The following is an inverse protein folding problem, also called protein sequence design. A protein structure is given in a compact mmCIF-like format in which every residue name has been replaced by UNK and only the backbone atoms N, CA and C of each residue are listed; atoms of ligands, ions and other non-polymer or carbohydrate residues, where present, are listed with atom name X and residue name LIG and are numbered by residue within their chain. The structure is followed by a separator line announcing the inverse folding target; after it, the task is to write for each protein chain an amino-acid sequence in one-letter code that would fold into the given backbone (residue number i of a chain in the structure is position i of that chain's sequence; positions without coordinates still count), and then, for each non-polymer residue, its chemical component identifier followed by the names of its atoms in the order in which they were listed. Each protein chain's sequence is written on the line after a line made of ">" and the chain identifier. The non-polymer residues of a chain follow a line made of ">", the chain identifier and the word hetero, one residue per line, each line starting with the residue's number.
data_IF_189352109536
#
_entry.id   IF_189352109536
#
_cell.length_a   1.000
_cell.length_b   1.000
_cell.length_c   1.000
_cell.angle_alpha   90.00
_cell.angle_beta   90.00
_cell.angle_gamma   90.00
#
_symmetry.space_group_name_H-M   'P 1'
#
loop_
_entity.id
_entity.type
_entity.pdbx_description
1 polymer ?
#
# COMPACT_ATOMS: atom_id res chain seq x y z
N UNK A 1 10.53 -58.52 11.86
CA UNK A 1 8.94 -58.30 13.20
C UNK A 1 7.89 -58.42 12.58
N UNK A 2 6.86 -59.24 12.62
CA UNK A 2 5.62 -59.77 11.91
C UNK A 2 4.65 -59.15 12.53
N UNK A 3 3.98 -58.81 12.08
CA UNK A 3 2.52 -58.59 12.59
C UNK A 3 1.28 -58.97 12.19
N UNK A 4 0.35 -59.44 13.33
CA UNK A 4 -0.23 -60.81 13.40
C UNK A 4 -1.38 -59.95 12.38
N UNK A 5 -1.64 -60.43 11.46
CA UNK A 5 -3.16 -60.31 10.96
C UNK A 5 -4.48 -60.39 11.31
N UNK A 6 -5.48 -59.36 11.42
CA UNK A 6 -6.69 -59.55 11.90
C UNK A 6 -7.70 -60.50 10.73
N UNK A 7 -8.32 -61.53 11.74
CA UNK A 7 -9.00 -61.93 10.69
C UNK A 7 -10.48 -61.92 10.40
N UNK A 8 -11.10 -61.55 9.26
CA UNK A 8 -11.73 -60.84 8.70
C UNK A 8 -13.36 -60.15 9.53
N UNK A 9 -13.19 -58.96 9.15
CA UNK A 9 -14.54 -58.49 9.48
C UNK A 9 -15.36 -58.32 8.18
N UNK A 10 -16.64 -59.07 8.46
CA UNK A 10 -17.76 -58.77 7.33
C UNK A 10 -18.22 -58.38 6.84
N UNK A 11 -18.55 -57.48 5.77
CA UNK A 11 -19.45 -55.80 5.55
C UNK A 11 -20.36 -55.93 6.51
N UNK A 12 -20.79 -54.80 7.48
CA UNK A 12 -22.44 -54.95 7.87
C UNK A 12 -22.85 -54.00 6.62
N UNK A 13 -24.76 -54.60 7.26
CA UNK A 13 -25.56 -54.45 6.15
C UNK A 13 -25.45 -52.46 5.93
N UNK A 14 -25.45 -52.10 4.73
CA UNK A 14 -25.27 -50.16 4.54
C UNK A 14 -26.91 -49.84 5.03
N UNK A 15 -26.29 -48.54 5.81
CA UNK A 15 -27.41 -47.46 6.37
C UNK A 15 -28.44 -47.33 5.73
N UNK A 16 -29.48 -47.39 6.12
CA UNK A 16 -31.00 -46.68 5.26
C UNK A 16 -30.91 -45.69 4.80
N UNK A 17 -31.09 -45.51 3.18
CA UNK A 17 -30.49 -43.95 2.66
C UNK A 17 -31.78 -42.75 3.04
N UNK A 18 -30.87 -41.87 3.99
CA UNK A 18 -31.75 -40.71 4.55
C UNK A 18 -32.36 -39.91 3.69
N UNK A 19 -33.26 -39.23 4.58
CA UNK A 19 -34.25 -38.15 3.57
C UNK A 19 -33.50 -37.70 2.64
N UNK A 20 -34.03 -37.14 1.39
CA UNK A 20 -33.38 -35.95 0.67
C UNK A 20 -32.73 -34.82 1.01
N UNK A 21 -31.40 -34.30 1.47
CA UNK A 21 -30.94 -33.28 1.99
C UNK A 21 -31.52 -32.21 1.51
N UNK A 22 -32.32 -31.65 2.45
CA UNK A 22 -32.78 -30.14 2.44
C UNK A 22 -32.05 -29.29 2.00
N UNK A 23 -32.69 -28.62 0.51
CA UNK A 23 -31.07 -27.82 0.10
C UNK A 23 -31.96 -27.03 1.14
N UNK A 24 -30.38 -26.45 1.58
CA UNK A 24 -30.18 -25.10 2.63
C UNK A 24 -30.09 -23.82 1.85
N UNK A 25 -31.37 -23.28 2.27
CA UNK A 25 -31.48 -21.83 1.21
C UNK A 25 -30.60 -20.94 2.93
N UNK A 26 -29.77 -20.72 2.49
CA UNK A 26 -28.91 -19.16 3.69
C UNK A 26 -30.01 -18.58 3.97
N UNK A 27 -30.42 -18.63 5.00
CA UNK A 27 -31.60 -17.68 6.11
C UNK A 27 -31.43 -16.17 5.70
N UNK A 28 -32.23 -15.70 4.99
CA UNK A 28 -32.66 -14.51 4.24
C UNK A 28 -31.84 -13.10 5.73
N UNK A 29 -30.98 -12.57 5.06
CA UNK A 29 -30.41 -11.70 6.22
C UNK A 29 -31.16 -10.70 6.37
N UNK A 30 -31.70 -11.00 7.33
CA UNK A 30 -32.67 -9.92 7.88
C UNK A 30 -32.05 -8.47 7.97
N UNK A 31 -32.09 -7.43 7.21
CA UNK A 31 -31.00 -6.21 7.17
C UNK A 31 -31.12 -5.60 8.89
N UNK A 32 -30.44 -5.47 9.51
CA UNK A 32 -29.80 -5.20 10.81
C UNK A 32 -30.05 -4.20 11.11
N UNK A 33 -31.35 -3.64 11.52
CA UNK A 33 -32.05 -2.49 12.15
C UNK A 33 -31.42 -1.94 12.97
N UNK A 34 -30.58 -0.91 13.16
CA UNK A 34 -29.48 -0.74 13.85
C UNK A 34 -30.26 0.12 15.37
N UNK A 35 -29.99 -0.03 16.46
CA UNK A 35 -30.53 0.35 17.83
C UNK A 35 -31.77 1.79 18.02
N UNK A 36 -32.86 1.83 18.32
CA UNK A 36 -33.86 2.88 17.96
C UNK A 36 -33.29 3.44 18.89
N UNK A 37 -32.46 4.86 18.32
CA UNK A 37 -32.33 6.08 18.66
C UNK A 37 -31.02 6.85 18.54
N UNK A 38 -30.44 6.34 17.39
CA UNK A 38 -29.34 6.66 16.87
C UNK A 38 -29.52 7.52 15.54
N UNK A 39 -29.47 8.72 15.61
CA UNK A 39 -29.34 9.95 14.32
C UNK A 39 -28.87 9.14 12.82
N UNK A 40 -29.99 8.68 12.14
CA UNK A 40 -29.72 7.75 11.31
C UNK A 40 -28.47 8.49 10.02
N UNK A 41 -27.36 7.65 10.90
CA UNK A 41 -26.15 7.95 9.72
C UNK A 41 -27.05 7.60 7.99
N UNK A 42 -26.73 8.32 7.26
CA UNK A 42 -27.39 8.19 5.91
C UNK A 42 -26.94 6.82 5.38
N UNK A 43 -28.29 6.07 4.59
CA UNK A 43 -27.42 4.34 4.05
C UNK A 43 -26.09 4.43 3.49
N UNK A 44 -25.67 3.72 4.16
CA UNK A 44 -24.58 3.80 3.25
C UNK A 44 -24.66 2.74 2.10
N UNK A 45 -24.69 4.34 0.74
CA UNK A 45 -25.24 3.50 -0.45
C UNK A 45 -24.05 2.60 -1.17
N UNK A 46 -24.28 1.03 -1.70
CA UNK A 46 -23.13 0.04 -2.06
C UNK A 46 -22.10 0.99 -2.96
N UNK A 47 -20.74 0.71 -2.96
CA UNK A 47 -19.84 1.26 -3.30
C UNK A 47 -19.90 1.11 -5.37
N UNK A 48 -20.02 2.24 -6.09
CA UNK A 48 -20.74 1.95 -7.75
C UNK A 48 -19.85 0.43 -8.23
N UNK A 49 -20.90 -0.60 -8.19
CA UNK A 49 -19.91 -1.51 -9.18
C UNK A 49 -19.00 -1.42 -10.05
N UNK A 50 -18.81 -0.09 -10.54
CA UNK A 50 -17.21 0.14 -12.03
C UNK A 50 -16.72 1.71 -11.35
N UNK A 51 -15.84 1.13 -10.49
CA UNK A 51 -14.99 2.32 -9.89
C UNK A 51 -14.06 1.91 -11.14
N UNK A 52 -13.47 2.43 -11.99
CA UNK A 52 -12.26 2.50 -12.64
C UNK A 52 -10.79 2.11 -12.14
N UNK A 53 -10.73 0.54 -12.41
CA UNK A 53 -9.75 0.03 -11.62
C UNK A 53 -8.36 0.49 -12.34
N UNK A 54 -7.48 1.11 -11.88
CA UNK A 54 -6.40 1.62 -12.14
C UNK A 54 -5.17 0.05 -13.17
N UNK A 55 -4.50 0.21 -14.34
CA UNK A 55 -4.09 -0.56 -14.97
C UNK A 55 -3.21 -1.74 -14.11
N UNK A 56 -2.77 -2.71 -14.33
CA UNK A 56 -2.01 -3.63 -13.64
C UNK A 56 -0.71 -3.31 -13.72
N UNK A 57 -0.15 -2.27 -14.79
CA UNK A 57 1.22 -2.54 -15.41
C UNK A 57 1.58 -0.97 -14.46
N UNK A 58 0.43 0.33 -14.34
CA UNK A 58 0.73 1.07 -14.10
C UNK A 58 0.76 1.18 -12.43
N UNK A 59 -0.08 -0.12 -11.48
CA UNK A 59 0.30 -0.31 -10.44
C UNK A 59 1.61 -0.67 -9.67
N UNK A 60 1.99 -2.25 -10.62
CA UNK A 60 3.58 -2.34 -10.47
C UNK A 60 4.71 -0.66 -10.81
N UNK A 61 4.37 -0.43 -11.93
CA UNK A 61 5.17 0.79 -11.80
C UNK A 61 5.65 2.12 -10.90
N UNK A 62 4.33 2.40 -10.33
CA UNK A 62 4.34 3.01 -9.17
C UNK A 62 4.81 2.28 -7.99
N UNK A 63 4.63 1.12 -7.98
CA UNK A 63 5.36 0.78 -6.32
C UNK A 63 7.15 0.74 -6.78
N UNK A 64 7.54 0.53 -8.27
CA UNK A 64 8.55 0.18 -8.29
C UNK A 64 9.75 1.80 -8.24
N UNK A 65 8.70 2.78 -8.53
CA UNK A 65 8.82 4.08 -8.59
C UNK A 65 9.29 4.36 -6.83
N UNK A 66 8.44 3.66 -5.40
CA UNK A 66 8.39 4.08 -4.66
C UNK A 66 9.46 3.45 -3.48
N UNK A 67 10.05 2.08 -4.42
CA UNK A 67 10.66 1.18 -4.12
C UNK A 67 12.58 1.77 -4.66
N UNK A 68 12.77 2.54 -5.60
CA UNK A 68 13.46 2.71 -6.26
C UNK A 68 14.13 4.50 -5.49
N UNK A 69 12.95 4.88 -5.10
CA UNK A 69 13.15 6.52 -3.84
C UNK A 69 13.22 5.91 -2.80
N UNK A 70 13.07 5.15 -2.27
CA UNK A 70 13.27 4.35 -0.83
C UNK A 70 14.59 3.76 -0.77
N UNK A 71 15.45 3.21 -1.94
CA UNK A 71 16.41 3.00 -2.09
C UNK A 71 17.67 3.80 -2.51
N UNK A 72 17.09 4.63 -3.29
CA UNK A 72 18.02 5.95 -3.61
C UNK A 72 18.15 6.68 -2.05
N UNK A 73 17.26 6.97 -1.30
CA UNK A 73 17.26 7.32 0.00
C UNK A 73 18.57 7.08 0.75
N UNK A 74 18.28 5.26 1.23
CA UNK A 74 18.91 4.65 2.10
C UNK A 74 20.33 4.44 1.53
N UNK A 75 20.76 3.89 0.50
CA UNK A 75 22.01 3.81 -0.28
C UNK A 75 23.09 4.51 0.00
N UNK A 76 23.24 5.99 -0.25
CA UNK A 76 23.91 6.77 0.59
C UNK A 76 24.13 6.41 1.74
N UNK A 77 23.50 6.11 2.47
CA UNK A 77 23.67 5.92 3.97
C UNK A 77 24.69 5.01 4.05
N UNK A 78 24.35 3.73 3.71
CA UNK A 78 25.37 2.63 3.37
C UNK A 78 26.66 2.45 3.08
N UNK A 79 26.77 3.48 2.11
CA UNK A 79 27.97 3.89 1.61
C UNK A 79 28.83 4.81 2.07
N UNK A 80 28.34 5.89 3.36
CA UNK A 80 28.74 6.89 4.47
C UNK A 80 28.95 5.82 4.99
N UNK A 81 28.76 5.15 5.79
CA UNK A 81 28.93 3.95 6.67
C UNK A 81 29.82 2.70 6.28
N UNK A 82 29.99 2.50 5.32
CA UNK A 82 31.15 1.97 4.49
C UNK A 82 32.21 2.47 4.81
N UNK A 83 32.92 4.29 4.03
CA UNK A 83 33.63 4.58 3.99
C UNK A 83 34.35 4.54 5.33
N UNK A 84 32.96 5.39 6.59
CA UNK A 84 33.67 5.71 7.78
C UNK A 84 34.28 4.13 8.62
N UNK A 85 34.03 3.33 8.00
CA UNK A 85 34.15 2.02 8.60
C UNK A 85 35.55 1.71 8.14
N UNK A 86 35.74 1.61 7.15
CA UNK A 86 37.23 1.68 6.47
C UNK A 86 37.99 2.44 7.24
N UNK A 87 38.17 3.76 7.40
CA UNK A 87 38.65 4.83 7.47
C UNK A 87 39.56 4.44 8.85
N UNK A 88 38.16 4.13 9.81
CA UNK A 88 38.68 3.49 11.24
C UNK A 88 39.20 2.72 11.47
N UNK A 89 38.98 1.31 10.07
CA UNK A 89 39.62 0.22 10.23
C UNK A 89 41.75 0.63 9.76
N UNK A 90 41.63 1.40 9.26
CA UNK A 90 42.98 1.83 8.69
C UNK A 90 43.51 2.66 9.66
N UNK A 91 42.89 3.70 10.79
CA UNK A 91 43.38 4.41 11.76
C UNK A 91 43.74 3.51 12.93
N UNK A 92 42.87 2.25 12.92
CA UNK A 92 43.07 1.39 14.16
C UNK A 92 44.71 0.56 14.26
N UNK A 93 44.62 -0.21 12.71
CA UNK A 93 45.81 -0.26 12.52
C UNK A 93 47.26 0.46 12.71
N UNK A 94 47.44 1.84 12.29
CA UNK A 94 48.19 2.77 12.59
C UNK A 94 48.38 2.98 13.88
N UNK A 95 47.23 3.24 14.72
CA UNK A 95 47.21 3.76 15.90
C UNK A 95 47.79 2.40 17.06
N UNK A 96 47.14 1.23 17.05
CA UNK A 96 47.87 -0.24 17.48
C UNK A 96 48.97 -0.45 17.49
N UNK A 97 49.58 -0.33 15.97
CA UNK A 97 50.59 -0.77 15.51
C UNK A 97 51.94 0.52 16.55
N UNK A 98 51.74 1.21 16.80
CA UNK A 98 52.07 2.37 16.98
C UNK A 98 52.19 2.11 18.97
N UNK A 99 51.06 2.06 19.19
CA UNK A 99 51.01 1.88 20.94
C UNK A 99 51.72 0.23 20.96
N UNK A 100 51.53 -0.58 20.88
CA UNK A 100 52.00 -2.00 20.52
C UNK A 100 53.62 -1.82 20.46
N UNK A 101 54.24 -1.40 19.57
CA UNK A 101 55.55 -0.82 19.14
C UNK A 101 56.19 0.20 20.27
N UNK A 102 55.85 1.09 20.61
CA UNK A 102 55.82 1.86 21.75
C UNK A 102 56.04 1.01 23.33
N UNK A 103 54.88 0.31 23.49
CA UNK A 103 55.03 -0.75 24.89
C UNK A 103 55.76 -1.55 24.98
N UNK A 104 56.16 -2.25 23.56
CA UNK A 104 57.25 -3.04 23.39
C UNK A 104 58.78 -2.68 23.70
N UNK A 105 58.69 -1.04 23.24
CA UNK A 105 60.34 -0.76 23.11
C UNK A 105 60.38 -0.34 24.93
N UNK A 106 59.30 0.10 25.47
CA UNK A 106 59.58 0.65 26.99
C UNK A 106 59.37 -0.69 27.93
N UNK A 107 58.98 -1.97 27.59
CA UNK A 107 59.36 -3.12 28.35
C UNK A 107 57.98 -3.53 28.80
N UNK A 108 56.90 -2.79 28.31
CA UNK A 108 55.53 -3.00 29.02
C UNK A 108 54.40 -4.54 28.03
N UNK A 109 55.55 -5.18 28.63
CA UNK A 109 55.23 -6.49 27.30
C UNK A 109 53.42 -6.89 27.51
N UNK A 110 53.17 -7.07 28.96
CA UNK A 110 51.74 -7.05 29.17
C UNK A 110 50.95 -5.87 28.45
N UNK A 111 50.85 -4.91 28.63
CA UNK A 111 50.15 -3.78 27.54
C UNK A 111 50.48 -3.69 25.98
N UNK A 112 51.39 -4.36 25.13
CA UNK A 112 51.35 -4.61 24.58
C UNK A 112 50.85 -5.72 23.63
N UNK A 113 49.92 -6.66 24.87
CA UNK A 113 49.20 -7.75 24.24
C UNK A 113 47.63 -7.40 24.42
N UNK A 114 47.63 -6.40 25.10
CA UNK A 114 46.03 -6.20 25.26
C UNK A 114 45.73 -4.68 24.56
N UNK A 115 46.57 -4.09 24.35
CA UNK A 115 45.81 -2.82 23.39
C UNK A 115 45.33 -3.18 21.90
N UNK A 116 45.78 -4.34 21.56
CA UNK A 116 45.12 -4.73 20.36
C UNK A 116 43.58 -5.15 20.59
N UNK A 117 43.08 -5.80 21.78
CA UNK A 117 41.90 -6.08 21.55
C UNK A 117 41.23 -5.19 22.44
N UNK A 118 41.96 -4.26 23.43
CA UNK A 118 40.81 -3.13 23.35
C UNK A 118 40.06 -2.24 22.73
N UNK A 119 41.46 -2.04 21.71
CA UNK A 119 41.27 -1.25 20.67
C UNK A 119 39.98 -1.57 19.30
N UNK A 120 40.35 -2.88 19.52
CA UNK A 120 39.24 -4.03 18.22
C UNK A 120 38.05 -3.77 19.44
N UNK A 121 37.78 -4.04 20.41
CA UNK A 121 36.66 -4.08 21.33
C UNK A 121 35.64 -2.84 21.19
N UNK A 122 36.93 -1.36 21.25
CA UNK A 122 36.13 -0.62 21.22
C UNK A 122 35.67 0.05 20.14
N UNK A 123 35.80 -0.66 18.83
CA UNK A 123 35.65 -0.06 17.56
C UNK A 123 34.58 -1.32 17.06
N UNK A 124 34.26 -2.53 17.81
CA UNK A 124 33.51 -3.04 17.37
C UNK A 124 31.98 -2.61 17.68
N UNK A 125 31.99 -2.09 19.12
CA UNK A 125 30.54 -1.41 19.90
C UNK A 125 30.36 -0.73 19.27
N UNK A 126 31.37 0.66 18.53
CA UNK A 126 30.48 1.62 17.51
C UNK A 126 30.09 1.06 16.00
N UNK A 127 30.75 -0.27 15.78
CA UNK A 127 30.02 -0.51 14.74
C UNK A 127 28.61 -1.57 14.36
N UNK A 128 28.71 -2.02 15.75
CA UNK A 128 27.46 -2.91 16.26
C UNK A 128 26.25 -1.53 16.30
N UNK A 129 26.35 -0.25 16.77
CA UNK A 129 25.70 0.41 16.78
C UNK A 129 25.37 0.93 15.55
N UNK A 130 26.37 1.25 14.76
CA UNK A 130 25.95 2.23 13.17
C UNK A 130 25.78 1.26 12.56
N UNK A 131 25.85 -0.37 12.38
CA UNK A 131 25.36 -0.98 11.34
C UNK A 131 23.97 -1.25 12.19
N UNK A 132 23.48 -1.38 13.98
CA UNK A 132 22.01 -1.39 14.37
C UNK A 132 21.28 -0.30 13.64
N UNK A 133 21.46 1.25 13.79
CA UNK A 133 20.84 2.49 13.07
C UNK A 133 20.47 2.24 11.51
N UNK A 134 21.88 1.88 10.80
CA UNK A 134 21.61 1.43 9.37
C UNK A 134 20.17 0.62 8.75
N UNK A 135 20.40 -0.46 9.76
CA UNK A 135 19.36 -1.68 9.62
C UNK A 135 18.23 -0.90 10.15
N UNK A 136 17.79 -0.30 11.44
CA UNK A 136 16.71 0.19 11.77
C UNK A 136 16.42 1.19 10.76
N UNK A 137 17.26 2.59 9.97
CA UNK A 137 17.10 3.34 8.99
C UNK A 137 16.19 2.25 7.88
N UNK A 138 16.82 1.63 6.91
CA UNK A 138 16.51 1.01 6.32
C UNK A 138 15.34 0.27 6.07
N UNK A 139 14.98 0.08 7.17
CA UNK A 139 13.61 -0.94 7.89
C UNK A 139 12.79 0.63 7.89
N UNK A 140 12.70 1.51 8.54
CA UNK A 140 11.88 2.26 9.51
C UNK A 140 11.47 3.68 8.53
N UNK A 141 12.72 3.73 7.40
CA UNK A 141 12.55 5.12 6.67
C UNK A 141 11.40 4.62 5.45
N UNK A 142 11.20 3.58 4.81
CA UNK A 142 9.97 2.85 4.16
C UNK A 142 8.96 2.94 4.39
N UNK A 143 9.00 1.90 5.57
CA UNK A 143 7.40 2.27 6.93
C UNK A 143 6.60 3.09 7.02
N UNK A 144 7.78 3.85 7.58
CA UNK A 144 7.19 5.46 8.14
C UNK A 144 6.48 6.32 6.90
N UNK A 145 7.34 6.40 5.54
CA UNK A 145 7.13 7.00 4.70
C UNK A 145 5.84 6.44 3.91
N UNK A 146 5.72 5.17 3.82
CA UNK A 146 4.45 4.43 3.40
C UNK A 146 3.68 4.40 4.17
N UNK A 147 3.08 4.24 5.58
CA UNK A 147 2.23 4.82 6.18
C UNK A 147 1.87 6.23 6.22
N UNK A 148 2.75 7.07 6.64
CA UNK A 148 2.22 8.34 6.80
C UNK A 148 1.90 8.74 5.68
N UNK A 149 1.96 8.89 4.05
CA UNK A 149 1.73 8.75 3.16
C UNK A 149 0.52 8.38 2.55
N UNK A 150 -0.20 7.43 3.00
CA UNK A 150 -1.47 6.47 3.15
C UNK A 150 -2.21 6.79 4.18
N UNK A 151 -1.93 7.37 5.29
CA UNK A 151 -2.83 8.00 6.73
C UNK A 151 -2.64 9.27 6.12
N UNK A 152 -2.41 10.13 5.53
CA UNK A 152 -2.06 11.36 4.96
C UNK A 152 -2.86 12.22 3.71
N UNK A 153 -2.37 11.04 2.76
CA UNK A 153 -2.88 11.59 1.67
C UNK A 153 -3.55 10.25 1.03
N UNK A 154 -3.75 8.93 1.08
CA UNK A 154 -4.14 7.94 0.96
C UNK A 154 -3.42 7.24 -0.29
N UNK A 155 -2.46 8.02 -0.47
CA UNK A 155 -1.32 7.55 -2.01
C UNK A 155 -0.02 8.01 -1.86
N UNK A 156 0.71 7.36 -2.42
CA UNK A 156 2.19 7.42 -2.07
C UNK A 156 2.62 8.32 -3.86
N UNK A 157 4.12 8.81 -3.53
CA UNK A 157 4.31 9.83 -4.50
C UNK A 157 4.35 8.84 -5.47
N UNK A 158 4.78 7.57 -6.20
CA UNK A 158 4.84 6.72 -7.10
C UNK A 158 3.07 7.01 -7.56
N UNK A 159 2.02 6.51 -6.67
CA UNK A 159 1.02 6.32 -7.40
C UNK A 159 0.29 7.75 -7.61
N UNK A 160 0.81 8.87 -6.81
CA UNK A 160 0.08 10.49 -7.34
C UNK A 160 1.24 10.41 -8.67
N UNK A 161 2.24 10.05 -9.16
CA UNK A 161 2.61 10.57 -10.76
C UNK A 161 2.20 9.74 -11.67
N UNK A 162 1.16 8.46 -11.43
CA UNK A 162 0.43 7.38 -11.98
C UNK A 162 -0.93 8.36 -11.98
N UNK A 163 -1.39 9.08 -11.10
CA UNK A 163 -2.75 9.53 -10.86
C UNK A 163 -3.71 8.46 -10.70
N UNK A 164 -3.31 7.66 -9.40
CA UNK A 164 -3.76 6.27 -8.72
C UNK A 164 -4.09 7.30 -7.21
N UNK A 165 -5.25 6.68 -6.67
CA UNK A 165 -6.01 6.81 -5.02
C UNK A 165 -6.15 5.21 -5.05
N UNK A 166 -5.74 5.48 -3.53
CA UNK A 166 -6.43 4.09 -2.66
C UNK A 166 -7.72 4.11 -2.28
N UNK A 167 -8.54 3.94 -2.01
CA UNK A 167 -9.80 4.04 -1.29
C UNK A 167 -10.47 2.96 -0.49
N UNK A 168 -11.23 3.08 0.31
CA UNK A 168 -11.87 1.59 1.43
C UNK A 168 -12.92 1.12 0.40
N UNK A 169 -12.92 -0.09 0.40
CA UNK A 169 -13.87 -1.20 -0.24
C UNK A 169 -15.23 -0.27 0.18
N UNK A 170 -15.81 0.01 1.44
CA UNK A 170 -16.84 -0.02 1.46
C UNK A 170 -17.40 1.41 1.48
N UNK A 171 -16.65 1.93 0.65
CA UNK A 171 -17.56 3.16 -0.09
C UNK A 171 -17.36 4.17 1.12
N UNK A 172 -16.07 4.22 2.01
CA UNK A 172 -15.82 5.36 3.56
C UNK A 172 -14.94 6.14 2.91
N UNK A 173 -14.64 6.93 4.10
CA UNK A 173 -14.40 8.72 3.81
C UNK A 173 -13.03 8.46 3.28
N UNK A 174 -12.56 9.39 2.15
CA UNK A 174 -12.01 9.55 1.32
C UNK A 174 -10.09 9.03 1.82
N UNK A 175 -10.20 9.09 2.78
CA UNK A 175 -8.62 8.60 3.46
C UNK A 175 -8.73 7.99 4.52
N UNK A 176 -7.79 6.92 4.57
CA UNK A 176 -7.33 5.48 5.25
C UNK A 176 -7.26 6.16 6.62
N UNK A 177 -7.73 5.69 7.36
CA UNK A 177 -7.53 5.85 9.09
C UNK A 177 -5.62 5.19 9.58
N UNK A 178 -5.68 5.93 10.24
CA UNK A 178 -4.53 5.82 10.83
C UNK A 178 -4.24 4.36 11.04
N UNK A 179 -4.26 3.31 11.72
CA UNK A 179 -4.60 1.87 11.89
C UNK A 179 -4.74 1.05 10.60
N UNK A 180 -5.69 1.28 9.79
CA UNK A 180 -5.71 0.50 8.74
C UNK A 180 -4.76 0.43 7.88
N UNK A 181 -4.14 2.26 7.65
CA UNK A 181 -2.63 2.29 7.22
C UNK A 181 -1.68 1.63 7.39
N UNK A 182 -1.52 1.32 8.92
CA UNK A 182 -0.21 0.99 9.71
C UNK A 182 -0.22 -0.48 9.00
N UNK A 183 -1.68 -1.45 9.00
CA UNK A 183 -1.63 -2.79 9.44
C UNK A 183 -0.79 -2.85 7.72
N UNK A 184 -1.63 -1.99 6.62
CA UNK A 184 -1.63 -2.55 5.23
C UNK A 184 0.36 -2.47 5.36
N UNK A 185 0.72 -1.06 5.76
CA UNK A 185 2.14 -0.67 5.49
C UNK A 185 3.06 -1.77 6.23
N UNK A 186 2.54 -2.64 7.67
CA UNK A 186 2.90 -3.58 8.15
C UNK A 186 3.24 -4.30 7.07
N UNK A 187 2.18 -5.41 7.04
CA UNK A 187 2.11 -6.74 5.62
C UNK A 187 2.81 -6.20 4.45
N UNK A 188 2.37 -4.80 3.48
CA UNK A 188 3.54 -4.53 2.44
C UNK A 188 4.77 -4.14 2.64
N UNK A 189 5.00 -3.63 3.44
CA UNK A 189 6.62 -3.06 3.43
C UNK A 189 7.14 -3.76 4.80
N UNK A 190 7.27 -3.62 6.08
CA UNK A 190 7.64 -3.77 7.14
C UNK A 190 8.15 -5.41 7.07
N UNK A 191 7.60 -6.27 7.46
CA UNK A 191 7.85 -7.68 7.15
C UNK A 191 8.02 -8.30 6.13
N UNK A 192 8.15 -7.89 4.70
CA UNK A 192 9.04 -8.11 3.92
C UNK A 192 10.20 -7.73 4.09
N UNK A 193 10.54 -6.87 4.24
CA UNK A 193 12.16 -5.88 4.61
C UNK A 193 12.71 -6.69 6.18
N UNK A 194 11.64 -6.49 6.92
CA UNK A 194 12.32 -7.36 7.95
C UNK A 194 12.67 -8.35 7.81
N UNK A 195 12.05 -9.53 7.27
CA UNK A 195 12.25 -10.72 6.81
C UNK A 195 13.60 -10.53 5.61
N UNK A 196 13.73 -9.64 5.13
CA UNK A 196 15.25 -9.88 4.32
C UNK A 196 16.26 -9.34 5.07
N UNK A 197 16.22 -8.35 6.43
CA UNK A 197 17.19 -8.15 6.94
C UNK A 197 17.62 -9.08 7.92
N UNK A 198 16.62 -10.14 8.18
CA UNK A 198 16.67 -11.61 9.13
C UNK A 198 17.59 -12.11 8.59
N UNK A 199 17.17 -12.42 7.44
CA UNK A 199 17.61 -13.52 6.56
C UNK A 199 19.13 -13.40 5.81
N UNK A 200 19.59 -11.75 5.63
CA UNK A 200 21.15 -11.87 5.75
C UNK A 200 21.70 -12.12 6.88
N UNK A 201 21.38 -11.65 8.28
CA UNK A 201 21.69 -11.60 9.64
C UNK A 201 22.12 -13.40 9.93
N UNK A 202 20.94 -14.29 9.62
CA UNK A 202 21.24 -15.69 9.86
C UNK A 202 21.73 -16.16 9.04
N UNK A 203 22.23 -15.43 8.05
CA UNK A 203 22.96 -16.17 7.08
C UNK A 203 24.78 -15.73 7.39
N UNK A 204 24.51 -14.77 8.02
CA UNK A 204 26.02 -14.63 8.66
C UNK A 204 26.30 -15.17 9.68
N UNK A 205 25.01 -15.96 10.78
CA UNK A 205 25.37 -16.75 11.44
C UNK A 205 25.63 -17.86 11.36
N UNK A 206 25.02 -18.40 9.86
CA UNK A 206 25.24 -20.09 9.46
C UNK A 206 24.23 -20.68 9.67
N UNK A 207 22.98 -20.34 10.02
CA UNK A 207 21.39 -20.57 10.62
C UNK A 207 21.10 -20.71 9.63
N UNK A 208 20.91 -21.91 8.59
CA UNK A 208 20.71 -22.20 7.13
C UNK A 208 18.98 -22.05 6.57
N UNK A 209 18.43 -22.91 7.80
CA UNK A 209 17.16 -23.10 8.19
C UNK A 209 16.23 -21.91 8.28
N UNK A 210 16.57 -21.03 8.96
CA UNK A 210 16.08 -19.48 9.53
C UNK A 210 16.29 -19.11 8.28
N UNK A 211 17.02 -18.82 8.04
CA UNK A 211 17.42 -18.19 6.55
C UNK A 211 16.47 -18.28 5.41
N UNK A 212 16.36 -19.47 5.40
CA UNK A 212 15.68 -19.93 4.00
C UNK A 212 14.47 -19.57 4.21
N UNK A 213 13.73 -20.22 5.90
CA UNK A 213 12.32 -18.84 6.23
C UNK A 213 11.87 -17.83 6.02
N UNK A 214 13.05 -17.19 6.42
CA UNK A 214 12.75 -15.69 6.26
C UNK A 214 12.68 -15.04 4.66
N UNK A 215 14.00 -15.84 3.72
CA UNK A 215 13.57 -15.85 2.42
C UNK A 215 12.46 -16.00 1.41
N UNK A 216 11.61 -16.40 2.15
CA UNK A 216 10.54 -17.09 1.60
C UNK A 216 9.78 -16.07 1.91
N UNK A 217 9.58 -15.87 3.10
CA UNK A 217 8.57 -14.80 3.66
C UNK A 217 8.90 -13.32 2.55
N UNK A 218 10.45 -13.18 2.95
CA UNK A 218 10.83 -11.75 2.10
C UNK A 218 10.28 -11.62 0.44
N UNK A 219 10.28 -13.11 -0.06
CA UNK A 219 10.10 -13.34 -1.32
C UNK A 219 8.99 -13.15 -1.54
N UNK A 220 7.91 -13.81 -1.18
CA UNK A 220 6.62 -13.84 -1.14
C UNK A 220 5.97 -12.14 -1.12
N UNK A 221 6.51 -11.65 0.27
CA UNK A 221 6.24 -9.91 0.27
C UNK A 221 6.96 -9.13 -0.90
N UNK A 222 8.02 -9.46 -1.46
CA UNK A 222 8.57 -8.72 -2.71
C UNK A 222 7.93 -9.08 -4.19
N UNK A 223 7.45 -10.40 -4.17
CA UNK A 223 5.86 -10.78 -5.04
C UNK A 223 4.59 -10.62 -4.73
N UNK A 224 4.45 -9.82 -3.67
CA UNK A 224 3.08 -9.70 -3.51
C UNK A 224 2.08 -8.45 -4.77
N UNK A 225 3.23 -7.36 -5.36
CA UNK A 225 2.76 -6.60 -6.50
C UNK A 225 2.22 -7.56 -7.56
N UNK A 226 2.51 -8.68 -7.82
CA UNK A 226 2.33 -9.13 -8.96
C UNK A 226 1.05 -10.01 -8.83
N UNK A 227 0.40 -10.30 -7.55
CA UNK A 227 -0.90 -10.69 -7.51
C UNK A 227 -1.96 -9.82 -7.99
N UNK A 228 -1.53 -8.17 -8.26
CA UNK A 228 -2.41 -7.72 -9.39
C UNK A 228 -2.90 -8.17 -11.09
N UNK A 229 -2.25 -9.41 -11.43
CA UNK A 229 -2.01 -9.54 -12.64
C UNK A 229 -3.23 -10.77 -12.30
N UNK A 230 -3.82 -11.37 -10.90
CA UNK A 230 -4.54 -12.32 -10.92
C UNK A 230 -6.16 -11.91 -11.39
N UNK A 231 -6.96 -12.35 -11.21
CA UNK A 231 -8.77 -11.91 -11.52
C UNK A 231 -9.01 -11.02 -11.22
N UNK A 232 -9.04 -11.17 -9.52
CA UNK A 232 -9.75 -10.03 -8.49
C UNK A 232 -9.04 -8.75 -8.80
N UNK A 233 -7.79 -8.64 -9.59
CA UNK A 233 -6.90 -7.13 -9.79
C UNK A 233 -6.45 -6.29 -8.43
N UNK A 234 -6.39 -7.07 -7.26
CA UNK A 234 -6.17 -6.85 -5.88
C UNK A 234 -4.61 -7.40 -5.75
N UNK A 235 -3.85 -6.70 -4.63
CA UNK A 235 -3.03 -7.06 -3.78
C UNK A 235 -3.23 -7.35 -2.54
N UNK A 236 -2.57 -8.92 -2.17
CA UNK A 236 -2.96 -9.38 -1.03
C UNK A 236 -2.93 -8.49 0.22
N UNK A 237 -2.04 -7.13 0.12
CA UNK A 237 -2.16 -6.13 1.17
C UNK A 237 -3.11 -5.24 0.94
N UNK A 238 -3.62 -5.43 -0.27
CA UNK A 238 -5.21 -4.53 -0.36
C UNK A 238 -5.67 -5.07 0.15
N UNK A 239 -6.16 -6.30 -0.18
CA UNK A 239 -7.30 -7.54 0.89
C UNK A 239 -7.49 -7.26 2.13
N UNK A 240 -5.80 -7.24 2.52
CA UNK A 240 -5.96 -7.36 4.33
C UNK A 240 -6.18 -6.51 4.98
N UNK A 241 -5.62 -4.88 3.81
CA UNK A 241 -6.38 -3.64 4.50
C UNK A 241 -7.79 -3.05 4.14
N UNK A 242 -8.65 -4.04 3.28
CA UNK A 242 -9.73 -3.50 2.80
C UNK A 242 -10.04 -2.42 1.88
N UNK A 243 -9.22 -2.48 1.28
CA UNK A 243 -8.71 -1.28 -0.29
C UNK A 243 -8.72 -2.02 -1.40
N UNK A 244 -8.92 -0.32 -2.25
CA UNK A 244 -8.61 -0.84 -4.06
C UNK A 244 -8.06 0.62 -3.98
N UNK A 245 -7.30 0.47 -5.34
CA UNK A 245 -6.68 1.59 -6.08
C UNK A 245 -7.12 1.66 -7.67
N UNK A 246 -7.82 3.09 -7.63
CA UNK A 246 -8.59 3.30 -8.83
C UNK A 246 -7.49 4.33 -9.39
N UNK A 247 -8.29 4.77 -10.56
CA UNK A 247 -7.41 5.89 -11.54
C UNK A 247 -7.97 6.51 -11.32
N UNK A 248 -7.23 8.09 -10.74
CA UNK A 248 -7.86 9.46 -10.50
C UNK A 248 -7.69 9.82 -11.66
N UNK A 249 -7.37 9.37 -12.90
CA UNK A 249 -6.72 10.28 -14.35
C UNK A 249 -8.61 10.76 -15.02
N UNK A 250 -9.05 9.24 -15.54
CA UNK A 250 -10.54 8.90 -15.74
C UNK A 250 -11.66 9.74 -14.80
N UNK A 251 -11.70 9.46 -13.52
CA UNK A 251 -12.55 9.97 -12.94
C UNK A 251 -12.39 11.68 -12.78
N UNK A 252 -11.38 12.42 -12.85
CA UNK A 252 -11.17 13.98 -12.77
C UNK A 252 -11.42 14.55 -14.45
N UNK A 253 -11.16 13.34 -15.57
CA UNK A 253 -11.88 14.48 -16.69
C UNK A 253 -13.43 14.14 -16.87
N UNK A 254 -14.00 12.83 -16.38
CA UNK A 254 -15.13 12.56 -16.03
C UNK A 254 -16.20 13.74 -15.37
N UNK A 255 -15.63 13.81 -13.98
CA UNK A 255 -15.88 14.82 -13.00
C UNK A 255 -15.70 16.25 -13.51
N UNK A 256 -15.04 16.59 -14.45
CA UNK A 256 -14.89 17.78 -15.60
C UNK A 256 -15.83 17.43 -16.64
N UNK A 257 -16.08 16.47 -17.07
CA UNK A 257 -17.20 16.32 -18.29
C UNK A 257 -18.43 16.29 -17.51
N UNK A 258 -18.21 16.23 -16.36
CA UNK A 258 -19.93 16.37 -15.57
C UNK A 258 -19.89 17.29 -15.21
N UNK A 259 -19.27 18.36 -15.24
CA UNK A 259 -19.27 19.85 -14.46
C UNK A 259 -19.31 20.56 -15.68
N UNK A 260 -18.88 20.08 -16.68
CA UNK A 260 -19.27 20.95 -18.32
C UNK A 260 -20.94 20.48 -18.45
N UNK A 261 -21.29 19.40 -18.17
CA UNK A 261 -22.65 19.31 -18.70
C UNK A 261 -23.40 19.83 -17.64
N UNK A 262 -23.37 19.98 -16.41
CA UNK A 262 -24.12 20.58 -15.53
C UNK A 262 -24.29 21.97 -15.29
N UNK A 263 -23.05 22.91 -16.20
CA UNK A 263 -22.74 24.13 -16.10
C UNK A 263 -23.55 24.35 -17.56
N UNK A 264 -23.34 23.40 -18.57
CA UNK A 264 -23.93 23.80 -20.23
C UNK A 264 -25.50 23.29 -19.72
N UNK A 265 -26.37 22.66 -18.74
CA UNK A 265 -27.76 22.43 -18.51
C UNK A 265 -28.03 23.84 -17.87
N UNK A 266 -27.65 24.30 -16.76
CA UNK A 266 -27.82 25.40 -16.04
C UNK A 266 -27.63 26.87 -16.75
N UNK A 267 -26.76 26.81 -18.10
CA UNK A 267 -26.72 27.74 -18.91
C UNK A 267 -28.44 27.53 -19.57
N UNK A 268 -28.32 26.59 -20.02
CA UNK A 268 -29.37 26.15 -21.35
C UNK A 268 -30.90 26.73 -20.62
N UNK A 269 -31.12 25.95 -19.30
CA UNK A 269 -32.52 26.05 -18.57
C UNK A 269 -32.76 28.03 -17.75
N UNK A 270 -31.39 28.69 -17.93
CA UNK A 270 -31.70 29.88 -17.94
C UNK A 270 -31.39 30.79 -19.44
N UNK A 271 -31.58 30.09 -20.56
CA UNK A 271 -31.44 30.95 -21.41
C UNK A 271 -32.92 30.41 -22.28
N UNK A 272 -33.79 29.06 -21.68
CA UNK A 272 -34.89 29.01 -21.82
C UNK A 272 -36.20 29.90 -21.67
N UNK A 273 -36.11 30.60 -20.49
CA UNK A 273 -37.08 32.17 -20.31
C UNK A 273 -36.89 33.37 -21.00
N UNK A 274 -35.60 33.40 -21.77
CA UNK A 274 -35.22 34.72 -22.32
C UNK A 274 -35.33 34.33 -23.91
N UNK A 275 -35.49 33.16 -24.49
CA UNK A 275 -35.90 32.82 -25.79
C UNK A 275 -37.35 32.74 -26.02
N UNK A 276 -37.84 32.19 -24.90
CA UNK A 276 -39.36 32.36 -24.68
C UNK A 276 -39.89 33.63 -24.59
N UNK A 277 -39.68 34.27 -23.69
CA UNK A 277 -39.54 36.21 -23.83
C UNK A 277 -39.82 36.72 -25.77
N UNK A 278 -38.32 36.65 -26.22
CA UNK A 278 -38.08 37.22 -27.49
C UNK A 278 -39.51 36.16 -28.70
N UNK A 279 -39.42 35.01 -28.43
CA UNK A 279 -40.32 34.51 -29.30
C UNK A 279 -42.14 35.08 -29.03
N UNK A 280 -42.34 35.44 -27.58
CA UNK A 280 -43.39 35.99 -27.74
C UNK A 280 -43.49 37.90 -28.04
N UNK A 281 -42.61 38.70 -28.00
CA UNK A 281 -42.19 39.58 -28.50
C UNK A 281 -42.22 39.47 -29.67
N UNK A 282 -41.72 38.71 -30.85
CA UNK A 282 -41.88 38.60 -32.36
C UNK A 282 -43.20 38.58 -33.03
N UNK A 283 -43.72 37.29 -31.86
CA UNK A 283 -45.43 36.74 -32.48
C UNK A 283 -46.36 38.56 -31.96
N UNK A 284 -46.01 39.14 -31.19
CA UNK A 284 -47.37 40.25 -31.00
C UNK A 284 -46.76 41.75 -31.97
N UNK A 285 -45.04 41.57 -32.68
CA UNK A 285 -45.24 42.66 -33.33
C UNK A 285 -45.62 42.41 -34.91
N UNK A 286 -45.73 40.69 -35.09
CA UNK A 286 -46.37 40.33 -36.46
C UNK A 286 -47.17 40.86 -36.18
N UNK A 287 -48.07 40.34 -35.42
CA UNK A 287 -49.61 40.30 -35.20
C UNK A 287 -50.07 41.65 -35.20
N UNK A 288 -49.45 42.67 -34.57
CA UNK A 288 -49.75 44.79 -34.59
C UNK A 288 -49.57 45.03 -36.33
N UNK A 289 -48.18 44.15 -37.24
CA UNK A 289 -48.07 44.23 -38.34
C UNK A 289 -49.19 44.61 -39.11
N UNK A 290 -50.05 43.29 -38.94
CA UNK A 290 -50.58 42.43 -40.15
C UNK A 290 -52.25 43.32 -39.42
N UNK A 291 -52.60 43.93 -38.11
CA UNK A 291 -53.30 44.56 -38.05
C UNK A 291 -53.50 46.29 -38.63
N UNK A 292 -51.63 46.49 -38.94
CA UNK A 292 -51.47 47.69 -39.28
C UNK A 292 -51.67 47.47 -40.91
N UNK A 293 -51.06 46.84 -41.84
CA UNK A 293 -51.72 46.19 -43.07
C UNK A 293 -53.31 46.24 -43.33
N UNK A 294 -54.08 46.09 -42.74
CA UNK A 294 -55.80 45.61 -42.81
C UNK A 294 -56.21 46.83 -42.77
N UNK A 295 -56.13 47.75 -41.67
CA UNK A 295 -56.22 48.77 -41.70
C UNK A 295 -55.91 50.03 -43.08
N UNK A 296 -54.62 49.99 -43.44
CA UNK A 296 -54.40 50.54 -44.84
C UNK A 296 -55.17 50.36 -45.89
N UNK A 297 -55.67 49.01 -46.17
CA UNK A 297 -56.76 49.04 -47.48
C UNK A 297 -58.13 49.18 -46.79
N UNK A 298 -58.23 49.72 -46.20
CA UNK A 298 -59.43 50.33 -45.78
C UNK A 298 -59.91 51.59 -46.15
#
# INVERSE_FOLDING_TARGET
>A
MTFPQQPGQTPGPWPPQGPPAAQWQPPAMQPYSGPPGSPGLPPVEPPPADLPLASRFLRLLARTVDYLLMTALVVPLWFAAYHYLQGKAADLQNTTFKKTFWALLTGDGDKAKRAPLEAVDGLWDKTKLLLLLLVLAHLLLPTVYDWLMHARYGRTLGKIMFGMKTVPQNGGPARLGLGRAGRRTLIAVFVPWAALMLMWYELILRAWTLAAVCGIVSLIGFLDPLSVLGRRRRTWHDRIGGTVVVSVKPLGRAAELGRGAGSAMRQAGAALPGQAARFGAGAAQNAQSVRDRLRRNR
#
